data_IF_843403847859
#
_entry.id   IF_843403847859
#
_cell.length_a   1.000
_cell.length_b   1.000
_cell.length_c   1.000
_cell.angle_alpha   90.00
_cell.angle_beta   90.00
_cell.angle_gamma   90.00
#
_symmetry.space_group_name_H-M   'P 1'
#
loop_
_entity.id
_entity.type
_entity.pdbx_description
1 polymer ?
#
# COMPACT_ATOMS: atom_id res chain seq x y z
N UNK A 1 11.92 59.79 10.39
CA UNK A 1 12.76 58.65 10.61
C UNK A 1 11.99 57.51 11.18
N UNK A 2 10.55 57.25 11.95
CA UNK A 2 10.19 56.37 12.58
C UNK A 2 9.28 55.58 11.42
N UNK A 3 8.59 55.99 10.06
CA UNK A 3 7.73 55.03 9.28
C UNK A 3 8.31 54.30 7.94
N UNK A 4 9.83 54.15 8.54
CA UNK A 4 10.62 52.76 7.65
C UNK A 4 10.62 51.73 8.34
N UNK A 5 9.52 51.51 9.45
CA UNK A 5 9.60 50.24 10.14
C UNK A 5 8.29 49.63 9.67
N UNK A 6 7.39 50.49 8.96
CA UNK A 6 6.16 49.75 8.46
C UNK A 6 6.52 48.72 6.96
N UNK A 7 7.63 48.50 6.88
CA UNK A 7 8.47 47.88 5.53
C UNK A 7 8.49 46.81 5.91
N UNK A 8 8.55 45.88 6.83
CA UNK A 8 8.68 44.43 7.19
C UNK A 8 7.65 43.51 7.35
N UNK A 9 7.10 42.14 7.08
CA UNK A 9 6.46 41.19 7.36
C UNK A 9 4.93 41.20 6.44
N UNK A 10 4.88 40.81 5.36
CA UNK A 10 5.21 39.83 4.65
C UNK A 10 4.88 38.55 5.43
N UNK A 11 3.43 38.42 5.39
CA UNK A 11 2.67 37.09 5.98
C UNK A 11 2.03 36.81 4.56
N UNK A 12 2.47 36.26 3.69
CA UNK A 12 2.08 35.63 2.31
C UNK A 12 2.49 33.93 2.71
N UNK A 13 1.32 32.99 2.91
CA UNK A 13 1.13 31.80 2.95
C UNK A 13 0.96 31.24 4.22
N UNK A 14 -0.49 30.51 4.42
CA UNK A 14 -0.49 29.12 3.68
C UNK A 14 -2.11 29.06 3.47
N UNK A 15 -2.10 29.12 2.01
CA UNK A 15 -2.99 28.64 1.20
C UNK A 15 -3.45 27.51 0.45
N UNK A 16 -2.40 26.75 1.05
CA UNK A 16 -2.05 25.12 0.42
C UNK A 16 -2.49 24.36 1.40
N UNK A 17 -2.35 24.39 2.67
CA UNK A 17 -3.74 23.87 3.29
C UNK A 17 -5.65 23.89 2.82
N UNK A 18 -5.71 25.13 2.99
CA UNK A 18 -7.06 24.92 2.76
C UNK A 18 -7.70 24.37 1.02
N UNK A 19 -6.73 24.75 0.21
CA UNK A 19 -6.87 23.59 -1.02
C UNK A 19 -6.77 22.57 -1.08
N UNK A 20 -5.71 21.83 -0.28
CA UNK A 20 -5.53 20.26 0.48
C UNK A 20 -6.62 20.05 0.53
N UNK A 21 -7.01 20.51 1.86
CA UNK A 21 -8.22 20.27 2.94
C UNK A 21 -9.74 20.13 1.39
N UNK A 22 -9.64 21.47 0.54
CA UNK A 22 -11.07 20.63 -0.14
C UNK A 22 -10.51 20.25 -1.41
N UNK A 23 -9.89 19.72 -1.92
CA UNK A 23 -9.54 18.97 -2.38
C UNK A 23 -9.74 17.30 -1.65
N UNK A 24 -9.24 17.32 -0.90
CA UNK A 24 -9.70 16.00 -0.08
C UNK A 24 -10.61 15.79 0.22
N UNK A 25 -11.91 16.74 0.27
CA UNK A 25 -12.92 16.69 0.96
C UNK A 25 -13.58 16.57 -0.41
N UNK A 26 -13.79 16.92 -1.32
CA UNK A 26 -14.33 17.02 -2.56
C UNK A 26 -14.13 15.01 -3.47
N UNK A 27 -12.73 14.68 -2.94
CA UNK A 27 -12.18 13.60 -3.08
C UNK A 27 -12.69 12.30 -2.20
N UNK A 28 -12.80 12.40 -1.24
CA UNK A 28 -13.47 11.62 -0.08
C UNK A 28 -15.00 12.10 -0.34
N UNK A 29 -15.91 13.01 -0.84
CA UNK A 29 -16.80 12.78 -0.78
C UNK A 29 -17.55 12.22 -2.44
N UNK A 30 -16.74 12.38 -3.12
CA UNK A 30 -16.72 11.34 -4.53
C UNK A 30 -16.26 9.96 -4.51
N UNK A 31 -15.33 9.66 -3.32
CA UNK A 31 -14.74 8.46 -3.16
C UNK A 31 -15.95 7.80 -2.25
N UNK A 32 -16.81 8.20 -1.70
CA UNK A 32 -17.62 7.48 -1.12
C UNK A 32 -18.26 7.66 -1.74
N UNK A 33 -19.19 8.38 -2.59
CA UNK A 33 -20.02 7.59 -3.39
C UNK A 33 -19.53 6.56 -4.63
N UNK A 34 -18.55 6.56 -4.85
CA UNK A 34 -17.62 5.98 -5.76
C UNK A 34 -17.92 4.86 -4.95
N UNK A 35 -17.06 4.50 -4.04
CA UNK A 35 -16.62 2.99 -2.78
C UNK A 35 -18.23 2.78 -2.80
N UNK A 36 -19.26 3.69 -2.22
CA UNK A 36 -20.69 3.09 -1.74
C UNK A 36 -21.48 2.35 -2.95
N UNK A 37 -21.30 2.89 -4.41
CA UNK A 37 -21.52 2.17 -5.40
C UNK A 37 -20.69 0.88 -5.67
N UNK A 38 -19.54 1.12 -5.42
CA UNK A 38 -18.59 -0.33 -5.66
C UNK A 38 -19.28 -1.26 -4.48
N UNK A 39 -19.12 -0.42 -3.27
CA UNK A 39 -19.61 -1.93 -2.16
C UNK A 39 -21.20 -2.25 -2.08
N UNK A 40 -22.02 -1.12 -2.60
CA UNK A 40 -23.27 -2.05 -3.51
C UNK A 40 -23.54 -2.84 -4.65
N UNK A 41 -22.62 -2.20 -5.52
CA UNK A 41 -22.32 -3.86 -6.68
C UNK A 41 -21.54 -4.65 -6.48
N UNK A 42 -20.77 -4.90 -5.84
CA UNK A 42 -19.66 -5.84 -5.48
C UNK A 42 -20.53 -6.29 -4.30
N UNK A 43 -21.51 -6.09 -3.31
CA UNK A 43 -22.12 -6.93 -2.39
C UNK A 43 -23.75 -6.88 -3.07
N UNK A 44 -24.12 -6.72 -4.60
CA UNK A 44 -25.23 -7.09 -5.31
C UNK A 44 -24.55 -8.21 -5.78
N UNK A 45 -23.19 -8.10 -6.94
CA UNK A 45 -22.59 -9.26 -7.15
C UNK A 45 -22.49 -10.16 -6.78
N UNK A 46 -22.29 -10.23 -5.30
CA UNK A 46 -21.53 -10.86 -4.78
C UNK A 46 -23.03 -12.04 -4.06
N UNK A 47 -23.89 -11.28 -3.69
CA UNK A 47 -25.05 -11.75 -3.51
C UNK A 47 -25.88 -12.51 -4.51
N UNK A 48 -25.34 -11.93 -5.92
CA UNK A 48 -25.84 -12.64 -7.31
C UNK A 48 -25.39 -13.86 -7.42
N UNK A 49 -24.37 -13.82 -7.38
CA UNK A 49 -22.99 -14.96 -7.58
C UNK A 49 -23.26 -16.38 -6.63
N UNK A 50 -23.30 -15.77 -5.20
CA UNK A 50 -23.82 -16.87 -3.95
C UNK A 50 -25.18 -17.30 -4.48
N UNK A 51 -26.30 -16.33 -4.90
CA UNK A 51 -27.52 -16.85 -5.18
C UNK A 51 -27.71 -17.35 -6.35
N UNK A 52 -26.78 -17.66 -7.50
CA UNK A 52 -26.46 -18.28 -8.44
C UNK A 52 -25.47 -20.01 -8.06
N UNK A 53 -24.79 -19.60 -7.40
CA UNK A 53 -23.99 -20.39 -6.12
C UNK A 53 -24.81 -21.33 -5.49
N UNK A 54 -26.45 -20.96 -5.31
CA UNK A 54 -27.47 -21.71 -4.70
C UNK A 54 -28.29 -22.16 -5.51
N UNK A 55 -28.62 -21.14 -6.70
CA UNK A 55 -29.33 -22.19 -7.39
C UNK A 55 -28.79 -23.22 -8.25
N UNK A 56 -27.64 -23.04 -8.13
CA UNK A 56 -26.74 -23.92 -9.20
C UNK A 56 -26.69 -25.52 -8.86
N UNK A 57 -26.78 -25.73 -7.35
CA UNK A 57 -26.91 -27.31 -6.51
C UNK A 57 -28.13 -27.91 -6.54
N UNK A 58 -29.13 -26.51 -7.23
CA UNK A 58 -30.44 -27.46 -7.34
C UNK A 58 -30.31 -27.72 -8.75
N UNK A 59 -29.18 -27.14 -10.00
CA UNK A 59 -29.27 -28.06 -10.76
C UNK A 59 -28.35 -28.86 -11.03
N UNK A 60 -27.32 -29.05 -10.12
CA UNK A 60 -26.02 -29.88 -9.83
C UNK A 60 -26.06 -31.17 -9.32
N UNK A 61 -27.04 -31.59 -8.52
CA UNK A 61 -27.42 -32.60 -8.26
C UNK A 61 -27.46 -33.61 -9.97
N UNK A 62 -27.57 -32.64 -10.97
CA UNK A 62 -26.83 -33.08 -12.29
C UNK A 62 -25.77 -33.05 -12.69
N UNK A 63 -24.71 -33.18 -11.35
CA UNK A 63 -23.13 -33.58 -12.40
C UNK A 63 -22.22 -32.46 -12.14
N UNK A 64 -20.78 -32.87 -12.03
CA UNK A 64 -19.88 -32.46 -11.52
C UNK A 64 -19.48 -30.68 -11.71
N UNK A 65 -20.05 -29.97 -11.52
CA UNK A 65 -19.85 -28.38 -11.27
C UNK A 65 -19.43 -27.62 -10.61
N UNK A 66 -19.64 -28.01 -9.46
CA UNK A 66 -19.53 -27.30 -7.70
C UNK A 66 -17.94 -27.35 -8.09
N UNK A 67 -17.09 -27.84 -8.16
CA UNK A 67 -15.42 -28.02 -8.05
C UNK A 67 -14.89 -26.17 -8.66
N UNK A 68 -15.44 -26.20 -10.10
CA UNK A 68 -14.76 -25.41 -10.68
C UNK A 68 -15.26 -23.78 -9.46
N UNK A 69 -16.95 -23.82 -9.30
CA UNK A 69 -17.37 -22.45 -8.92
C UNK A 69 -16.84 -22.32 -7.41
N UNK A 70 -16.32 -23.38 -6.66
CA UNK A 70 -15.60 -22.98 -5.49
C UNK A 70 -14.07 -22.58 -6.01
N UNK A 71 -13.57 -22.84 -6.22
CA UNK A 71 -12.15 -22.11 -7.02
C UNK A 71 -12.30 -20.78 -7.89
N UNK A 72 -13.01 -20.38 -8.54
CA UNK A 72 -13.50 -19.00 -8.62
C UNK A 72 -13.97 -18.21 -7.24
N UNK A 73 -15.11 -18.52 -6.34
CA UNK A 73 -15.19 -17.93 -5.30
C UNK A 73 -14.00 -17.41 -4.23
N UNK A 74 -12.99 -19.00 -4.26
CA UNK A 74 -11.96 -18.37 -3.75
C UNK A 74 -10.84 -17.49 -3.94
N UNK A 75 -10.54 -17.68 -5.39
CA UNK A 75 -10.33 -16.49 -6.30
C UNK A 75 -10.61 -15.50 -6.27
N UNK A 76 -12.09 -15.39 -6.43
CA UNK A 76 -12.50 -14.11 -6.10
C UNK A 76 -12.06 -13.15 -4.36
N UNK A 77 -12.64 -14.15 -3.68
CA UNK A 77 -12.36 -13.48 -2.18
C UNK A 77 -10.81 -13.50 -2.40
N UNK A 78 -9.96 -14.19 -2.49
CA UNK A 78 -8.30 -14.12 -2.42
C UNK A 78 -7.89 -12.67 -3.29
N UNK A 79 -8.50 -12.58 -4.65
CA UNK A 79 -8.15 -11.61 -4.96
C UNK A 79 -8.61 -9.98 -5.01
N UNK A 80 -9.48 -10.21 -4.22
CA UNK A 80 -10.20 -9.15 -3.37
C UNK A 80 -9.23 -8.66 -2.16
N UNK A 81 -8.77 -9.83 -1.67
CA UNK A 81 -7.95 -9.62 -0.24
C UNK A 81 -6.73 -8.99 -0.74
N UNK A 82 -5.64 -9.96 -1.55
CA UNK A 82 -4.78 -9.34 -2.10
C UNK A 82 -4.94 -7.81 -2.45
N UNK A 83 -5.69 -7.21 -3.61
CA UNK A 83 -6.37 -6.17 -4.06
C UNK A 83 -6.39 -5.32 -2.82
N UNK A 84 -7.11 -5.58 -1.26
CA UNK A 84 -7.11 -4.67 -0.31
C UNK A 84 -5.92 -4.37 0.29
N UNK A 85 -5.30 -5.37 0.67
CA UNK A 85 -3.83 -5.62 0.88
C UNK A 85 -2.47 -4.45 0.58
N UNK A 86 -2.34 -5.49 -1.48
CA UNK A 86 -1.68 -4.35 -2.25
C UNK A 86 -2.14 -3.07 -2.53
N UNK A 87 -3.57 -2.41 -2.31
CA UNK A 87 -3.87 -1.35 -2.39
C UNK A 87 -3.20 -0.43 -1.65
N UNK A 88 -3.65 -0.65 -0.40
CA UNK A 88 -2.66 0.10 0.95
C UNK A 88 -1.24 0.20 0.43
N UNK A 89 -0.97 -1.22 0.29
CA UNK A 89 0.88 -0.83 0.07
C UNK A 89 0.96 -0.22 -0.62
N UNK A 90 0.53 -0.08 -2.28
CA UNK A 90 0.63 0.45 -3.18
C UNK A 90 0.22 1.98 -2.85
N UNK A 91 -0.58 2.18 -2.31
CA UNK A 91 -1.09 3.93 -1.30
C UNK A 91 0.62 4.51 -0.58
N UNK A 92 0.80 3.36 0.53
CA UNK A 92 2.08 3.83 1.02
C UNK A 92 3.11 4.24 0.67
N UNK A 93 3.43 3.13 -0.55
CA UNK A 93 4.82 3.62 -1.45
C UNK A 93 4.37 4.66 -2.36
N UNK A 94 3.32 5.03 -2.64
CA UNK A 94 2.99 6.16 -3.53
C UNK A 94 3.70 7.36 -2.39
N UNK A 95 2.85 7.28 -1.44
CA UNK A 95 2.55 7.94 -0.51
C UNK A 95 4.14 8.72 0.21
N UNK A 96 4.85 7.67 0.01
CA UNK A 96 6.30 7.73 0.93
C UNK A 96 7.27 8.51 -0.54
N UNK A 97 6.52 8.32 -1.87
CA UNK A 97 7.55 8.79 -3.16
C UNK A 97 7.16 10.20 -3.71
N UNK A 98 5.97 10.51 -3.36
CA UNK A 98 5.22 11.74 -3.25
C UNK A 98 5.84 13.08 -2.03
N UNK A 99 6.36 11.95 -0.87
CA UNK A 99 6.48 12.82 0.02
C UNK A 99 7.69 13.44 -0.19
N UNK A 100 8.82 12.16 -0.50
CA UNK A 100 10.00 12.45 -0.89
C UNK A 100 10.22 13.26 -2.29
N UNK A 101 9.13 13.33 -3.33
CA UNK A 101 9.23 14.48 -3.92
C UNK A 101 8.84 15.59 -3.86
N UNK A 102 8.35 15.74 -2.63
CA UNK A 102 7.87 17.19 -2.08
C UNK A 102 8.87 17.67 -0.99
N UNK A 103 10.34 17.15 -1.34
CA UNK A 103 11.12 17.16 0.00
C UNK A 103 10.83 17.35 1.45
N UNK A 104 9.74 16.36 1.66
CA UNK A 104 9.58 15.52 3.09
C UNK A 104 10.47 14.40 3.63
N UNK A 105 11.59 14.66 3.42
CA UNK A 105 11.94 13.37 4.31
C UNK A 105 11.31 12.46 4.79
N UNK A 106 11.01 11.14 4.44
CA UNK A 106 10.29 10.19 4.84
C UNK A 106 10.73 9.54 6.04
N UNK A 107 9.43 9.38 6.77
CA UNK A 107 10.18 8.73 8.00
C UNK A 107 10.61 7.31 7.84
N UNK A 108 11.29 6.55 7.91
CA UNK A 108 11.74 4.67 7.35
C UNK A 108 12.81 5.10 6.71
N UNK A 109 13.66 6.11 5.68
CA UNK A 109 15.01 6.16 5.35
C UNK A 109 15.62 5.97 6.47
N UNK A 110 15.22 6.39 7.61
CA UNK A 110 16.72 6.00 8.33
C UNK A 110 16.73 4.58 8.99
N UNK A 111 15.63 3.95 9.00
CA UNK A 111 15.58 2.40 9.57
C UNK A 111 16.02 2.00 8.68
N UNK A 112 15.82 2.41 6.89
CA UNK A 112 16.50 1.43 5.66
C UNK A 112 17.87 1.70 5.89
N UNK A 113 18.37 2.79 6.21
CA UNK A 113 19.74 3.15 6.54
C UNK A 113 20.66 2.55 7.64
N UNK A 114 19.85 2.56 8.65
CA UNK A 114 20.41 1.64 10.16
C UNK A 114 20.61 -0.10 9.77
N UNK A 115 19.12 -0.53 8.78
CA UNK A 115 18.99 -1.88 8.48
C UNK A 115 20.64 -2.13 7.52
N UNK A 116 20.74 -1.41 6.43
CA UNK A 116 21.99 -1.39 5.59
C UNK A 116 22.84 -1.30 6.28
N UNK A 117 23.26 -0.39 7.44
CA UNK A 117 24.51 -0.23 7.92
C UNK A 117 24.98 -1.84 8.70
N UNK A 118 23.40 -1.53 9.13
CA UNK A 118 23.92 -3.23 10.31
C UNK A 118 24.07 -4.75 9.67
N UNK A 119 23.00 -4.82 8.04
CA UNK A 119 23.52 -5.78 7.33
C UNK A 119 24.94 -5.76 6.72
N UNK A 120 25.45 -4.47 6.21
CA UNK A 120 26.98 -4.34 6.01
C UNK A 120 28.02 -4.69 7.11
N UNK A 121 27.82 -4.08 7.99
CA UNK A 121 28.52 -4.57 9.06
C UNK A 121 28.64 -6.15 9.36
N UNK A 122 27.95 -7.17 9.48
CA UNK A 122 27.44 -8.07 9.67
C UNK A 122 28.16 -8.93 8.57
N UNK A 123 27.58 -8.34 7.52
CA UNK A 123 28.40 -9.30 6.01
C UNK A 123 30.00 -9.35 5.86
N UNK A 124 30.33 -8.46 6.65
CA UNK A 124 32.27 -7.70 6.75
C UNK A 124 32.42 -8.86 7.90
N UNK A 125 31.86 -8.95 9.17
CA UNK A 125 32.60 -10.38 10.01
C UNK A 125 32.44 -11.48 9.87
N UNK A 126 31.35 -11.97 8.48
CA UNK A 126 30.87 -13.00 8.14
C UNK A 126 32.20 -13.35 6.98
N UNK A 127 32.19 -11.99 6.18
CA UNK A 127 33.41 -12.37 4.86
C UNK A 127 35.20 -13.11 5.99
N UNK A 128 35.40 -11.90 6.82
CA UNK A 128 36.18 -12.21 7.58
C UNK A 128 36.83 -13.57 8.02
N UNK A 129 35.20 -14.27 9.06
CA UNK A 129 35.40 -15.67 9.17
C UNK A 129 35.39 -16.45 8.49
N UNK A 130 34.75 -15.88 7.15
CA UNK A 130 34.78 -17.02 6.34
C UNK A 130 36.46 -17.21 5.46
N UNK A 131 37.04 -16.17 5.31
CA UNK A 131 38.24 -16.45 4.81
C UNK A 131 39.38 -16.90 5.81
N UNK A 132 38.95 -16.99 7.12
CA UNK A 132 39.97 -17.25 8.14
C UNK A 132 39.71 -19.11 8.32
N UNK A 133 38.37 -19.58 8.00
CA UNK A 133 38.19 -21.03 7.92
C UNK A 133 39.01 -21.15 6.06
N UNK A 134 38.83 -20.45 5.43
CA UNK A 134 39.38 -21.21 4.22
C UNK A 134 40.65 -21.14 4.40
N UNK A 135 41.62 -20.41 4.69
CA UNK A 135 42.82 -20.72 4.91
C UNK A 135 43.47 -22.12 5.83
N UNK A 136 42.17 -21.90 6.62
CA UNK A 136 42.37 -23.25 7.18
C UNK A 136 42.64 -24.69 6.71
N UNK A 137 41.31 -24.79 5.76
CA UNK A 137 41.22 -25.62 4.92
C UNK A 137 41.95 -25.78 3.60
N UNK A 138 42.69 -25.27 3.25
CA UNK A 138 43.68 -24.79 2.11
C UNK A 138 44.94 -25.46 2.30
N UNK A 139 45.06 -24.64 3.23
CA UNK A 139 46.63 -24.65 3.88
C UNK A 139 47.07 -26.36 4.55
N UNK A 140 46.06 -27.50 4.86
CA UNK A 140 46.46 -28.77 4.86
C UNK A 140 46.64 -29.81 3.93
#
# INVERSE_FOLDING_TARGET
MADYLRLGQHQQAPKKNETLMKSVLKAVTAGTVGGSMLLLSGLTLAGTIIALVVATPLLVIFSPVLVPAAIAVTLLVFGFASSGGFGLAALSVLAWMYRYLTGRHPPGADQLDHAKGVLASKARDIKESAQHKIEQVTGS
#
